data_IF_473079303339
#
_entry.id   IF_473079303339
#
_cell.length_a   1.000
_cell.length_b   1.000
_cell.length_c   1.000
_cell.angle_alpha   90.00
_cell.angle_beta   90.00
_cell.angle_gamma   90.00
#
_symmetry.space_group_name_H-M   'P 1'
#
loop_
_entity.id
_entity.type
_entity.pdbx_description
1 polymer ?
#
# COMPACT_ATOMS: atom_id res chain seq x y z
N UNK A 1 -14.37 -22.08 23.49
CA UNK A 1 -14.52 -20.98 21.79
C UNK A 1 -13.77 -20.83 21.06
N UNK A 2 -13.99 -21.17 19.71
CA UNK A 2 -13.08 -21.03 18.35
C UNK A 2 -13.22 -19.92 17.52
N UNK A 3 -11.89 -18.91 17.74
CA UNK A 3 -12.66 -17.68 16.83
C UNK A 3 -11.98 -17.65 15.51
N UNK A 4 -13.28 -17.70 14.62
CA UNK A 4 -12.83 -17.88 13.04
C UNK A 4 -12.45 -16.54 12.57
N UNK A 5 -11.62 -15.93 12.16
CA UNK A 5 -11.16 -14.79 11.54
C UNK A 5 -11.31 -15.04 9.83
N UNK A 6 -12.58 -13.94 9.71
CA UNK A 6 -12.27 -13.28 8.52
C UNK A 6 -11.21 -12.62 7.74
N UNK A 7 -11.27 -12.59 6.02
CA UNK A 7 -10.01 -11.88 5.50
C UNK A 7 -11.21 -11.16 4.88
N UNK A 8 -10.45 -10.01 4.24
CA UNK A 8 -11.12 -8.37 3.70
C UNK A 8 -11.29 -9.41 2.26
N UNK A 9 -12.38 -8.19 1.13
CA UNK A 9 -12.51 -8.50 0.26
C UNK A 9 -11.72 -7.99 -0.71
N UNK A 10 -11.37 -8.62 -1.73
CA UNK A 10 -10.85 -8.49 -3.05
C UNK A 10 -12.02 -6.94 -3.76
N UNK A 11 -11.83 -6.38 -5.16
CA UNK A 11 -12.11 -5.19 -5.14
C UNK A 11 -14.02 -5.78 -6.16
N UNK A 12 -13.07 -7.14 -6.93
CA UNK A 12 -14.30 -7.38 -7.55
C UNK A 12 -15.47 -8.26 -6.74
N UNK A 13 -15.22 -8.86 -5.98
CA UNK A 13 -15.73 -9.57 -4.42
C UNK A 13 -16.77 -8.41 -3.82
N UNK A 14 -15.80 -6.77 -3.70
CA UNK A 14 -16.82 -6.20 -3.36
C UNK A 14 -18.21 -5.71 -4.18
N UNK A 15 -17.60 -5.61 -5.35
CA UNK A 15 -18.56 -5.01 -7.01
C UNK A 15 -19.55 -5.90 -6.63
N UNK A 16 -19.41 -7.32 -6.53
CA UNK A 16 -20.66 -8.09 -6.31
C UNK A 16 -21.47 -8.30 -5.39
N UNK A 17 -20.44 -7.89 -4.24
CA UNK A 17 -21.61 -8.07 -2.63
C UNK A 17 -22.31 -6.32 -2.72
N UNK A 18 -22.14 -5.00 -3.41
CA UNK A 18 -22.71 -4.61 -3.89
C UNK A 18 -23.72 -4.28 -4.22
N UNK A 19 -23.70 -5.03 -5.42
CA UNK A 19 -24.84 -5.40 -6.56
C UNK A 19 -25.87 -6.50 -6.07
N UNK A 20 -25.42 -7.08 -5.37
CA UNK A 20 -26.56 -8.34 -4.97
C UNK A 20 -27.26 -8.25 -3.80
N UNK A 21 -26.46 -7.09 -2.65
CA UNK A 21 -26.80 -6.66 -1.89
C UNK A 21 -26.66 -5.10 -1.17
N UNK A 22 -25.58 -4.48 -1.13
CA UNK A 22 -25.64 -3.41 -0.79
C UNK A 22 -26.09 -2.26 -1.55
N UNK A 23 -26.89 -2.07 -2.98
CA UNK A 23 -27.42 -1.52 -3.50
C UNK A 23 -28.78 -1.76 -3.49
N UNK A 24 -29.17 -3.10 -3.57
CA UNK A 24 -30.87 -2.90 -3.28
C UNK A 24 -31.34 -2.34 -1.83
N UNK A 25 -30.59 -2.58 -0.88
CA UNK A 25 -30.77 -1.97 0.34
C UNK A 25 -30.77 -0.54 0.76
N UNK A 26 -29.83 0.16 -0.18
CA UNK A 26 -29.53 1.49 -0.34
C UNK A 26 -30.17 2.15 -0.96
N UNK A 27 -31.06 1.51 -2.08
CA UNK A 27 -32.22 2.02 -2.95
C UNK A 27 -33.27 2.07 -2.08
N UNK A 28 -34.12 1.10 -1.79
CA UNK A 28 -34.88 0.89 -0.73
C UNK A 28 -34.78 1.94 0.66
N UNK A 29 -33.70 2.16 1.03
CA UNK A 29 -33.78 2.96 2.28
C UNK A 29 -33.80 4.51 1.73
N UNK A 30 -33.45 4.89 0.62
CA UNK A 30 -33.50 5.93 -0.09
C UNK A 30 -34.97 6.52 -0.89
N UNK A 31 -36.16 5.14 -0.40
CA UNK A 31 -37.00 5.28 -0.88
C UNK A 31 -37.71 5.36 -2.11
N UNK A 32 -36.22 5.30 -3.17
CA UNK A 32 -36.61 4.35 -4.35
C UNK A 32 -36.99 3.35 -4.88
N UNK A 33 -37.82 2.94 -6.24
CA UNK A 33 -38.51 1.51 -6.52
C UNK A 33 -36.70 1.02 -6.97
N UNK A 34 -36.88 -0.45 -7.26
CA UNK A 34 -35.45 -0.93 -7.52
C UNK A 34 -35.74 -0.66 -8.97
N UNK A 35 -36.30 -0.41 -10.07
CA UNK A 35 -36.11 0.19 -11.49
C UNK A 35 -35.54 1.18 -11.80
N UNK A 36 -36.34 2.75 -10.77
CA UNK A 36 -35.62 3.56 -10.71
C UNK A 36 -33.90 3.99 -10.56
N UNK A 37 -33.46 3.03 -10.23
CA UNK A 37 -32.20 3.46 -10.34
C UNK A 37 -31.27 2.26 -10.34
N UNK A 38 -30.26 2.12 -11.66
CA UNK A 38 -29.26 1.20 -11.91
C UNK A 38 -27.78 1.99 -11.63
N UNK A 39 -26.49 1.27 -10.70
CA UNK A 39 -25.65 1.70 -11.06
C UNK A 39 -24.22 0.43 -11.41
N UNK A 40 -23.91 1.23 -12.54
CA UNK A 40 -23.07 0.14 -13.27
C UNK A 40 -21.79 -0.37 -12.49
N UNK A 41 -21.18 -1.34 -13.30
CA UNK A 41 -20.06 -1.88 -12.46
C UNK A 41 -19.03 -0.80 -12.35
N UNK A 42 -18.33 -0.44 -13.18
CA UNK A 42 -17.41 0.41 -13.58
C UNK A 42 -17.84 1.83 -12.50
N UNK A 43 -18.74 2.21 -12.40
CA UNK A 43 -19.02 3.19 -11.13
C UNK A 43 -18.74 2.51 -9.97
N UNK A 44 -19.32 1.40 -9.22
CA UNK A 44 -19.43 1.02 -8.58
C UNK A 44 -17.91 0.96 -7.76
N UNK A 45 -16.66 0.01 -8.97
CA UNK A 45 -15.37 0.07 -8.62
C UNK A 45 -14.79 1.74 -8.50
N UNK A 46 -15.29 2.83 -9.48
CA UNK A 46 -14.78 3.90 -9.29
C UNK A 46 -15.35 4.36 -7.77
N UNK A 47 -15.95 4.03 -7.18
CA UNK A 47 -16.36 4.11 -5.65
C UNK A 47 -15.63 3.41 -4.64
N UNK A 48 -15.59 2.43 -5.04
CA UNK A 48 -14.74 1.38 -3.69
C UNK A 48 -12.86 2.01 -4.58
N UNK A 49 -12.43 2.32 -5.57
CA UNK A 49 -11.27 2.86 -5.76
C UNK A 49 -10.83 4.64 -5.36
N UNK A 50 -11.74 5.59 -5.56
CA UNK A 50 -11.51 6.68 -5.28
C UNK A 50 -11.94 7.23 -3.95
N UNK A 51 -13.29 6.26 -3.34
CA UNK A 51 -13.71 7.13 -2.47
C UNK A 51 -14.19 6.03 -1.33
N UNK A 52 -13.61 4.93 -1.07
CA UNK A 52 -13.26 4.05 -0.10
C UNK A 52 -11.80 3.93 0.42
N UNK A 53 -11.20 3.26 1.25
CA UNK A 53 -10.21 2.78 1.80
C UNK A 53 -10.35 1.86 2.97
N UNK A 54 -10.87 0.38 2.64
CA UNK A 54 -10.80 -0.53 3.59
C UNK A 54 -11.54 -1.88 3.11
N UNK A 55 -10.72 -2.68 4.16
CA UNK A 55 -10.66 -4.47 4.09
C UNK A 55 -12.33 -4.82 3.72
N UNK A 56 -13.05 -4.11 4.16
CA UNK A 56 -14.85 -4.61 4.20
C UNK A 56 -15.40 -3.81 3.11
N UNK A 57 -17.02 -3.59 3.38
CA UNK A 57 -17.68 -2.69 2.80
C UNK A 57 -18.48 -1.56 3.33
N UNK A 58 -17.79 -1.08 4.25
CA UNK A 58 -19.02 -0.55 5.52
C UNK A 58 -18.70 1.00 4.68
N UNK A 59 -17.69 1.31 4.40
CA UNK A 59 -17.58 2.94 3.82
C UNK A 59 -18.02 2.93 2.62
N UNK A 60 -17.96 1.47 1.49
CA UNK A 60 -18.49 1.25 0.38
C UNK A 60 -20.22 1.33 0.02
N UNK A 61 -20.72 0.70 1.33
CA UNK A 61 -22.38 1.13 1.41
C UNK A 61 -22.77 2.51 2.31
N UNK A 62 -21.94 3.12 2.61
CA UNK A 62 -22.09 4.70 3.08
C UNK A 62 -22.08 5.30 1.71
N UNK A 63 -20.92 5.35 1.25
CA UNK A 63 -20.78 5.83 -0.55
C UNK A 63 -21.68 5.79 -1.22
N UNK A 64 -22.65 4.74 -1.18
CA UNK A 64 -23.39 4.26 -2.03
C UNK A 64 -24.93 4.87 -1.74
N UNK A 65 -25.49 4.51 -0.50
CA UNK A 65 -25.94 5.26 0.66
C UNK A 65 -26.21 7.31 -0.12
N UNK A 66 -25.12 7.69 -0.04
CA UNK A 66 -25.13 9.31 -0.75
C UNK A 66 -25.71 9.20 -2.16
N UNK A 67 -24.75 8.40 -2.83
CA UNK A 67 -25.15 8.67 -4.23
C UNK A 67 -27.08 8.20 -4.08
N UNK A 68 -27.38 7.05 -3.63
CA UNK A 68 -28.85 6.72 -3.54
C UNK A 68 -30.00 7.91 -3.08
N UNK A 69 -29.70 8.79 -2.29
CA UNK A 69 -30.03 9.98 -1.25
C UNK A 69 -30.15 10.69 -2.55
N UNK A 70 -28.66 11.23 -3.25
CA UNK A 70 -28.90 12.42 -4.03
C UNK A 70 -29.89 12.03 -5.15
N UNK A 71 -29.58 10.93 -5.62
CA UNK A 71 -30.76 10.61 -7.40
C UNK A 71 -32.28 10.57 -6.89
N UNK A 72 -32.40 9.98 -5.14
CA UNK A 72 -33.88 10.54 -4.44
C UNK A 72 -33.96 11.91 -4.64
N UNK A 73 -33.50 12.78 -4.13
CA UNK A 73 -33.52 14.10 -3.90
C UNK A 73 -33.90 15.25 -5.47
N UNK A 74 -33.11 14.78 -6.62
CA UNK A 74 -33.05 15.07 -7.54
C UNK A 74 -34.35 14.56 -8.38
N UNK A 75 -34.95 13.29 -8.27
CA UNK A 75 -35.86 13.00 -8.54
C UNK A 75 -37.28 13.62 -7.86
N UNK A 76 -37.35 13.87 -6.74
CA UNK A 76 -38.26 14.61 -5.88
C UNK A 76 -38.09 15.93 -6.62
N UNK A 77 -36.89 16.57 -6.99
CA UNK A 77 -37.16 17.65 -7.12
C UNK A 77 -37.83 18.22 -8.89
N UNK A 78 -37.82 16.71 -9.69
CA UNK A 78 -38.00 16.88 -11.52
C UNK A 78 -36.15 17.55 -11.64
N UNK A 79 -35.85 17.22 -10.87
CA UNK A 79 -33.98 17.50 -11.91
C UNK A 79 -33.99 16.32 -12.33
N UNK A 80 -34.31 14.83 -12.14
CA UNK A 80 -33.75 13.93 -13.04
C UNK A 80 -35.43 13.19 -12.96
N UNK A 81 -34.73 12.31 -14.03
CA UNK A 81 -36.46 11.62 -14.49
C UNK A 81 -35.70 10.35 -14.48
N UNK A 82 -36.67 9.24 -13.62
CA UNK A 82 -35.96 7.40 -13.79
C UNK A 82 -36.29 6.75 -15.00
N UNK A 83 -35.48 5.99 -15.46
CA UNK A 83 -34.76 5.33 -14.76
C UNK A 83 -33.44 6.22 -14.38
N UNK A 84 -32.94 5.96 -13.71
CA UNK A 84 -31.25 6.75 -14.02
C UNK A 84 -29.99 5.73 -13.56
N UNK A 85 -29.64 6.18 -14.77
CA UNK A 85 -28.00 4.92 -14.37
C UNK A 85 -27.11 5.97 -13.94
N UNK A 86 -26.09 5.48 -13.22
CA UNK A 86 -25.17 5.90 -12.28
C UNK A 86 -23.73 5.09 -13.01
N UNK A 87 -23.38 6.00 -14.31
CA UNK A 87 -21.48 6.07 -14.83
C UNK A 87 -20.65 6.44 -13.83
N UNK A 88 -19.72 6.37 -14.06
CA UNK A 88 -18.23 7.06 -13.51
C UNK A 88 -18.61 8.41 -13.62
N UNK A 89 -18.98 9.22 -14.23
CA UNK A 89 -19.06 10.67 -14.49
C UNK A 89 -19.88 11.01 -13.81
N UNK A 90 -21.15 10.17 -13.06
CA UNK A 90 -22.35 10.60 -12.14
C UNK A 90 -21.64 10.41 -11.18
N UNK A 91 -20.96 9.54 -10.82
CA UNK A 91 -19.91 9.08 -9.28
C UNK A 91 -19.33 10.56 -9.33
N UNK A 92 -18.34 10.90 -10.03
CA UNK A 92 -17.77 12.54 -9.83
C UNK A 92 -19.05 13.41 -9.25
N UNK A 93 -19.57 13.59 -10.38
CA UNK A 93 -20.99 14.61 -9.84
C UNK A 93 -21.91 14.36 -8.52
N UNK A 94 -21.54 13.38 -8.10
CA UNK A 94 -22.23 13.13 -6.64
C UNK A 94 -21.74 12.57 -5.34
N UNK A 95 -20.75 12.29 -5.40
CA UNK A 95 -19.37 12.23 -4.51
C UNK A 95 -18.18 13.61 -4.45
N UNK A 96 -17.85 14.09 -5.43
CA UNK A 96 -17.28 15.30 -5.61
C UNK A 96 -16.49 14.46 -5.96
N UNK A 97 -15.15 15.42 -5.62
CA UNK A 97 -13.01 14.88 -6.42
C UNK A 97 -13.03 13.25 -5.79
N UNK A 98 -12.44 12.93 -5.92
CA UNK A 98 -11.68 11.47 -5.61
C UNK A 98 -11.29 12.17 -4.26
N UNK A 99 -11.42 10.86 -3.57
CA UNK A 99 -10.92 11.14 -2.08
C UNK A 99 -9.29 11.29 -1.70
N UNK A 100 -8.92 9.65 -2.25
CA UNK A 100 -7.83 8.75 -2.54
C UNK A 100 -7.06 9.30 -3.91
N UNK A 101 -5.75 9.66 -3.94
CA UNK A 101 -5.22 9.82 -5.00
C UNK A 101 -4.14 8.98 -5.33
N UNK A 102 -3.18 8.28 -6.01
CA UNK A 102 -2.21 7.77 -6.05
C UNK A 102 -1.26 7.40 -5.26
N UNK A 103 -1.18 7.88 -3.45
CA UNK A 103 -0.42 8.28 -2.87
C UNK A 103 1.26 7.26 -2.80
N UNK A 104 1.19 6.37 -3.31
CA UNK A 104 2.42 5.54 -4.04
C UNK A 104 3.37 6.43 -4.38
N UNK A 105 2.67 6.96 -5.82
CA UNK A 105 3.27 7.23 -6.99
C UNK A 105 3.98 8.49 -6.41
N UNK A 106 2.93 9.15 -5.55
CA UNK A 106 3.48 10.57 -5.09
C UNK A 106 4.67 10.48 -4.34
N UNK A 107 4.91 9.47 -3.23
CA UNK A 107 5.51 9.45 -2.04
C UNK A 107 6.89 8.98 -2.33
N UNK A 108 6.53 7.95 -3.26
CA UNK A 108 8.25 7.10 -4.15
C UNK A 108 8.81 7.96 -5.26
N UNK A 109 8.19 8.68 -6.11
CA UNK A 109 8.53 9.75 -6.52
C UNK A 109 10.15 10.69 -5.95
N UNK A 110 10.39 10.89 -4.48
CA UNK A 110 11.50 10.86 -4.06
C UNK A 110 12.63 9.60 -3.33
N UNK A 111 14.20 9.99 -3.70
CA UNK A 111 14.90 9.08 -3.07
C UNK A 111 14.56 8.85 -1.51
N UNK A 112 14.47 7.67 -0.96
CA UNK A 112 14.41 7.69 0.65
C UNK A 112 13.42 7.09 0.93
N UNK A 113 12.38 7.13 0.10
CA UNK A 113 11.16 6.76 0.26
C UNK A 113 10.94 4.97 -0.30
N UNK A 114 10.15 4.15 0.42
CA UNK A 114 10.08 2.67 0.02
C UNK A 114 8.65 2.56 0.68
N UNK A 115 7.84 1.67 -0.14
CA UNK A 115 6.68 0.92 -0.08
C UNK A 115 6.93 -0.34 0.76
N UNK A 116 6.56 -0.55 2.55
CA UNK A 116 6.34 -1.64 2.88
C UNK A 116 4.91 -2.31 2.84
N UNK A 117 4.98 -3.50 3.04
CA UNK A 117 3.28 -3.96 3.12
C UNK A 117 3.45 -4.64 4.71
N UNK A 118 2.42 -4.62 5.33
CA UNK A 118 2.19 -4.57 6.09
C UNK A 118 0.91 -5.75 7.33
N UNK A 119 0.58 -6.25 8.28
CA UNK A 119 -0.83 -6.62 8.64
C UNK A 119 -1.16 -5.74 10.27
N UNK A 120 -2.06 -5.43 10.06
CA UNK A 120 -2.74 -4.47 11.24
C UNK A 120 -4.00 -5.63 11.62
N UNK A 121 -4.38 -4.95 12.86
CA UNK A 121 -5.68 -5.60 13.51
C UNK A 121 -6.73 -5.99 12.49
N UNK A 122 -7.17 -4.99 11.47
CA UNK A 122 -7.95 -4.61 10.40
C UNK A 122 -7.88 -5.25 9.36
N UNK A 123 -6.31 -6.01 9.09
CA UNK A 123 -6.46 -6.55 7.58
C UNK A 123 -4.64 -6.27 7.30
N UNK A 124 -4.86 -6.21 6.37
CA UNK A 124 -3.56 -5.72 5.57
C UNK A 124 -3.16 -4.36 5.05
N UNK A 125 -2.25 -3.66 5.47
CA UNK A 125 -1.62 -2.01 4.91
C UNK A 125 -0.74 -2.14 4.05
N UNK A 126 -0.47 -0.91 3.55
CA UNK A 126 0.92 -0.61 3.30
C UNK A 126 0.91 0.65 3.64
N UNK A 127 2.20 0.72 4.28
CA UNK A 127 3.48 1.57 5.30
C UNK A 127 4.14 2.19 4.18
N UNK A 128 4.41 3.46 4.13
CA UNK A 128 5.48 4.17 3.76
C UNK A 128 6.74 4.43 4.77
N UNK A 129 7.84 3.75 4.40
CA UNK A 129 9.11 4.04 5.10
C UNK A 129 10.39 5.02 4.59
N UNK A 130 10.56 5.99 5.27
CA UNK A 130 11.00 7.21 5.01
C UNK A 130 12.47 7.50 5.47
N UNK A 131 13.06 7.46 4.79
CA UNK A 131 14.82 7.60 5.41
C UNK A 131 14.85 8.91 4.78
N UNK A 132 15.85 10.24 5.33
CA UNK A 132 16.38 11.06 5.71
C UNK A 132 18.09 11.08 6.24
N UNK A 133 19.35 11.29 5.74
CA UNK A 133 20.19 11.62 6.52
C UNK A 133 20.63 13.40 7.38
N UNK A 134 20.85 13.27 7.97
CA UNK A 134 21.10 14.76 9.01
C UNK A 134 22.53 14.68 9.30
N UNK A 135 22.98 16.05 8.92
CA UNK A 135 24.77 16.50 9.12
C UNK A 135 24.62 16.57 10.57
N UNK A 136 25.41 15.97 11.12
CA UNK A 136 26.10 15.71 12.85
C UNK A 136 27.31 16.50 13.17
N UNK A 137 27.49 17.82 13.52
CA UNK A 137 28.62 17.74 13.91
C UNK A 137 29.18 17.06 15.10
N UNK A 138 29.89 15.85 14.73
CA UNK A 138 30.56 14.84 16.28
C UNK A 138 30.64 13.65 15.78
N UNK A 139 31.39 12.90 16.36
CA UNK A 139 31.46 10.86 16.06
C UNK A 139 30.36 10.13 15.91
N UNK A 140 29.62 10.11 14.86
CA UNK A 140 29.51 8.83 13.93
C UNK A 140 28.22 8.41 14.58
N UNK A 141 27.11 8.03 13.53
CA UNK A 141 26.38 6.70 13.77
C UNK A 141 25.30 6.77 14.13
N UNK A 142 24.45 8.03 14.35
CA UNK A 142 23.74 7.92 15.09
C UNK A 142 21.68 7.31 14.30
N UNK A 143 21.30 6.74 14.86
CA UNK A 143 19.85 6.09 13.84
C UNK A 143 18.74 6.62 14.66
N UNK A 144 17.71 7.69 14.22
CA UNK A 144 16.76 8.61 14.73
C UNK A 144 15.88 7.35 14.23
N UNK A 145 14.20 7.33 15.19
CA UNK A 145 13.66 6.48 14.55
C UNK A 145 12.22 6.82 14.93
N UNK A 146 11.08 7.46 14.35
CA UNK A 146 9.79 7.78 14.60
C UNK A 146 8.61 7.49 14.34
N UNK A 147 7.46 7.38 14.41
CA UNK A 147 6.35 6.81 14.09
C UNK A 147 5.34 5.48 15.24
N UNK A 148 5.92 5.94 16.05
CA UNK A 148 5.74 4.72 17.34
C UNK A 148 5.77 3.46 16.92
N UNK A 149 7.49 3.07 16.74
CA UNK A 149 7.86 1.78 16.66
C UNK A 149 8.13 0.85 17.98
N UNK A 150 7.57 -0.31 17.83
CA UNK A 150 7.60 -0.98 19.20
C UNK A 150 9.29 -1.41 18.79
N UNK A 151 9.88 -2.55 19.51
CA UNK A 151 11.31 -2.62 19.96
C UNK A 151 11.64 -3.86 18.93
N UNK A 152 10.99 -4.71 18.49
CA UNK A 152 11.40 -5.36 17.58
C UNK A 152 11.98 -5.15 16.05
N UNK A 153 10.36 -3.59 15.62
CA UNK A 153 10.78 -2.84 14.52
C UNK A 153 11.90 -1.86 14.94
N UNK A 154 12.26 -1.13 16.16
CA UNK A 154 13.33 -0.94 16.12
C UNK A 154 14.94 -1.70 15.92
N UNK A 155 15.15 -2.62 16.31
CA UNK A 155 16.10 -3.63 16.14
C UNK A 155 16.03 -3.74 14.41
N UNK A 156 15.06 -4.43 13.72
CA UNK A 156 14.90 -4.70 12.76
C UNK A 156 15.53 -3.21 11.78
N UNK A 157 15.33 -1.64 12.30
CA UNK A 157 15.82 -0.74 11.88
C UNK A 157 16.99 -0.25 12.21
N UNK A 158 17.81 -1.01 13.03
CA UNK A 158 19.41 -1.07 13.17
C UNK A 158 19.81 -2.20 12.15
N UNK A 159 19.68 -3.37 12.30
CA UNK A 159 19.97 -4.39 11.19
C UNK A 159 20.00 -3.97 9.82
N UNK A 160 19.11 -3.43 9.48
CA UNK A 160 18.95 -2.97 7.95
C UNK A 160 19.98 -1.38 8.07
N UNK A 161 20.50 -0.65 8.58
CA UNK A 161 21.46 0.37 8.89
C UNK A 161 22.74 -0.03 8.82
N UNK A 162 23.04 -1.28 9.83
CA UNK A 162 24.35 -2.31 10.03
C UNK A 162 24.57 -2.89 8.53
N UNK A 163 23.30 -3.59 7.65
CA UNK A 163 24.01 -3.92 6.15
C UNK A 163 24.01 -3.52 5.58
N UNK A 164 23.77 -2.09 5.51
CA UNK A 164 24.12 -1.02 4.63
C UNK A 164 25.78 -0.15 4.59
N UNK A 165 25.53 -0.12 5.83
CA UNK A 165 27.27 -0.02 6.37
C UNK A 165 28.05 -1.10 6.15
N UNK A 166 28.06 -2.23 6.33
CA UNK A 166 28.88 -3.31 5.87
C UNK A 166 28.85 -3.48 4.57
N UNK A 167 28.17 -3.04 3.74
CA UNK A 167 28.06 -3.35 2.18
C UNK A 167 28.22 -2.32 1.21
N UNK A 168 28.31 -1.01 2.03
CA UNK A 168 28.15 0.23 0.94
C UNK A 168 29.08 -0.01 -0.44
N UNK A 169 30.14 -0.59 -0.33
CA UNK A 169 30.87 -0.78 -1.68
C UNK A 169 29.95 -1.38 -2.86
N UNK A 170 29.71 -2.59 -2.25
CA UNK A 170 29.01 -3.65 -3.26
C UNK A 170 27.78 -2.79 -3.41
N UNK A 171 26.95 -1.97 -2.72
CA UNK A 171 25.64 -1.34 -3.41
C UNK A 171 25.77 -0.51 -3.50
N UNK A 172 26.96 -0.13 -4.51
CA UNK A 172 27.42 1.31 -5.04
C UNK A 172 27.05 2.48 -4.28
N UNK A 173 27.48 2.89 -3.27
CA UNK A 173 27.35 3.74 -2.22
C UNK A 173 28.68 5.02 -2.09
N UNK A 174 28.73 6.13 -2.82
CA UNK A 174 29.78 6.90 -2.32
C UNK A 174 30.67 6.55 -1.36
N UNK A 175 31.73 6.50 -1.01
CA UNK A 175 32.45 6.39 0.10
C UNK A 175 32.20 7.76 1.40
N UNK A 176 32.27 7.99 2.56
CA UNK A 176 31.42 8.64 3.26
C UNK A 176 30.42 9.15 3.86
N UNK A 177 29.36 8.32 2.83
CA UNK A 177 28.10 8.89 2.47
C UNK A 177 26.65 7.82 3.89
N UNK A 178 27.79 6.53 4.31
CA UNK A 178 27.52 5.94 5.20
C UNK A 178 27.22 6.19 6.83
N UNK A 179 28.45 7.59 7.02
CA UNK A 179 29.14 7.99 8.00
C UNK A 179 27.94 8.87 9.06
N UNK A 180 26.88 9.43 7.62
CA UNK A 180 25.90 9.97 8.62
C UNK A 180 25.26 9.69 9.64
N UNK A 181 24.49 10.73 10.44
CA UNK A 181 23.17 10.33 11.35
C UNK A 181 22.00 10.38 9.90
N UNK A 182 21.32 8.98 10.78
CA UNK A 182 20.30 8.70 9.61
C UNK A 182 18.54 8.68 10.42
N UNK A 183 17.74 9.21 9.80
CA UNK A 183 16.28 9.35 10.26
C UNK A 183 15.35 8.76 9.93
N UNK A 184 15.02 7.36 10.18
CA UNK A 184 13.90 6.73 9.33
C UNK A 184 12.43 7.26 10.13
N UNK A 185 11.70 7.64 9.48
CA UNK A 185 10.50 7.67 9.53
C UNK A 185 9.37 6.58 9.15
N UNK A 186 8.34 5.91 9.92
CA UNK A 186 7.09 5.68 9.43
C UNK A 186 5.82 5.89 9.61
N UNK A 187 5.34 6.78 8.69
CA UNK A 187 3.92 7.45 9.11
C UNK A 187 3.20 6.32 9.28
N UNK A 188 2.10 6.85 10.35
CA UNK A 188 0.53 6.16 10.16
C UNK A 188 0.16 6.55 11.62
N UNK A 189 -0.31 7.70 11.60
CA UNK A 189 -0.89 8.04 13.45
C UNK A 189 -0.53 6.99 14.20
N UNK A 190 -1.52 6.83 15.87
CA UNK A 190 -1.15 6.65 16.90
C UNK A 190 -1.84 4.87 16.86
N UNK A 191 -1.54 4.25 15.42
CA UNK A 191 -1.45 3.01 15.68
C UNK A 191 0.11 2.36 15.98
N UNK A 192 0.81 1.29 17.02
CA UNK A 192 1.52 0.78 17.20
C UNK A 192 2.04 0.24 16.07
N UNK A 193 3.38 0.36 15.54
CA UNK A 193 3.98 -0.77 14.44
C UNK A 193 4.92 -1.43 15.14
N UNK A 194 4.83 -2.95 14.96
CA UNK A 194 5.69 -3.83 15.32
C UNK A 194 6.21 -4.97 14.83
N UNK A 195 7.01 -5.56 14.40
CA UNK A 195 7.62 -7.23 14.25
C UNK A 195 8.62 -6.71 12.56
N UNK A 196 8.97 -7.74 12.99
CA UNK A 196 10.44 -7.34 11.55
C UNK A 196 10.14 -7.33 10.19
N UNK A 197 9.07 -7.67 9.71
CA UNK A 197 9.31 -8.00 8.52
C UNK A 197 9.19 -6.96 7.64
N UNK A 198 9.36 -5.46 8.05
CA UNK A 198 9.52 -4.29 7.43
C UNK A 198 11.56 -3.92 7.32
N UNK A 199 11.80 -4.86 7.25
CA UNK A 199 13.23 -4.83 7.49
C UNK A 199 14.16 -4.41 6.08
N UNK A 200 13.45 -5.28 5.29
CA UNK A 200 14.05 -4.76 3.52
C UNK A 200 13.33 -3.95 3.21
N UNK A 201 12.61 -3.13 3.88
CA UNK A 201 11.96 -2.10 3.06
C UNK A 201 12.33 -0.93 3.98
N UNK A 202 13.35 -0.77 5.12
CA UNK A 202 13.91 0.25 5.72
C UNK A 202 15.33 0.22 4.72
N UNK A 203 15.88 -1.11 5.00
CA UNK A 203 17.03 -1.17 3.88
C UNK A 203 17.18 -0.59 2.66
N UNK A 204 15.98 -0.41 2.05
CA UNK A 204 15.72 -0.10 0.61
C UNK A 204 15.14 1.40 0.69
N UNK A 205 14.64 2.00 1.40
CA UNK A 205 14.42 3.21 1.78
C UNK A 205 16.09 3.92 2.11
N UNK A 206 16.94 3.08 2.52
CA UNK A 206 18.27 3.97 3.02
C UNK A 206 19.06 3.62 1.72
N UNK A 207 18.85 2.92 1.25
CA UNK A 207 20.10 2.54 -0.24
C UNK A 207 19.46 3.64 -1.05
N UNK A 208 18.03 3.64 -1.38
CA UNK A 208 17.63 4.60 -1.98
C UNK A 208 17.80 5.92 -1.95
N UNK A 209 17.93 6.32 -0.68
CA UNK A 209 18.36 7.72 -0.82
C UNK A 209 20.06 7.82 -0.74
N UNK A 210 20.82 7.04 -0.38
CA UNK A 210 22.51 6.97 -0.48
C UNK A 210 22.91 7.13 -1.77
N UNK A 211 21.81 5.93 -3.09
CA UNK A 211 22.17 6.07 -4.64
C UNK A 211 21.47 6.75 -4.95
N UNK A 212 20.27 8.15 -4.71
CA UNK A 212 19.87 8.75 -5.29
C UNK A 212 18.58 7.90 -6.49
N UNK A 213 18.58 6.95 -6.24
CA UNK A 213 17.37 6.08 -7.09
C UNK A 213 16.68 5.97 -6.41
N UNK A 214 15.13 6.33 -7.16
CA UNK A 214 13.82 6.38 -6.63
C UNK A 214 13.42 4.68 -6.48
N UNK A 215 12.12 4.86 -5.62
CA UNK A 215 11.38 3.08 -5.43
C UNK A 215 10.39 2.93 -6.60
N UNK A 216 10.52 1.80 -7.23
CA UNK A 216 9.42 2.02 -8.48
C UNK A 216 8.47 2.22 -7.83
N UNK A 217 7.13 2.99 -7.79
CA UNK A 217 5.90 3.37 -7.62
C UNK A 217 4.52 2.17 -7.75
N UNK A 218 5.33 1.23 -8.24
CA UNK A 218 4.43 -0.22 -8.92
C UNK A 218 4.63 -1.47 -7.47
N UNK A 219 5.68 -1.21 -6.89
CA UNK A 219 6.46 -2.35 -5.95
C UNK A 219 6.06 -2.07 -4.37
N UNK A 220 5.76 -2.99 -4.06
CA UNK A 220 5.43 -3.36 -2.22
C UNK A 220 6.35 -4.38 -2.04
N UNK A 221 7.03 -4.06 -0.63
CA UNK A 221 7.91 -4.78 -0.48
C UNK A 221 7.56 -5.30 1.33
N UNK A 222 7.86 -7.15 1.43
CA UNK A 222 7.88 -7.10 2.77
C UNK A 222 8.79 -8.39 2.78
N UNK A 223 9.81 -8.77 3.74
CA UNK A 223 10.71 -8.93 5.08
C UNK A 223 11.39 -8.81 5.93
N UNK A 224 12.04 -9.66 6.38
CA UNK A 224 12.92 -9.38 7.60
C UNK A 224 14.22 -10.02 6.73
N UNK A 225 15.12 -8.55 7.34
CA UNK A 225 16.43 -8.80 6.96
C UNK A 225 17.71 -9.31 7.78
N UNK A 226 18.46 -9.67 7.83
CA UNK A 226 19.91 -10.10 8.78
C UNK A 226 20.97 -9.38 8.21
N UNK A 227 21.97 -9.79 9.56
CA UNK A 227 22.83 -8.53 9.26
C UNK A 227 24.12 -8.88 8.05
N UNK A 228 23.83 -10.68 7.32
CA UNK A 228 24.40 -11.08 5.91
C UNK A 228 23.68 -10.56 5.31
N UNK A 229 22.61 -10.02 5.29
CA UNK A 229 21.67 -9.73 3.82
C UNK A 229 20.55 -10.71 3.79
N UNK A 230 20.35 -11.72 4.48
CA UNK A 230 19.27 -12.38 4.19
C UNK A 230 17.98 -11.98 4.04
N UNK A 231 16.92 -12.84 3.23
CA UNK A 231 15.16 -12.18 3.33
C UNK A 231 15.33 -12.93 4.24
N UNK A 232 14.47 -13.38 5.22
CA UNK A 232 13.95 -14.32 5.88
C UNK A 232 12.25 -14.63 5.65
N UNK A 233 11.36 -15.32 5.70
CA UNK A 233 9.89 -15.29 6.01
C UNK A 233 9.33 -15.08 6.64
N UNK A 234 8.10 -14.16 6.46
CA UNK A 234 7.51 -13.38 7.27
C UNK A 234 5.64 -13.68 7.07
N UNK A 235 4.91 -13.69 8.18
CA UNK A 235 3.83 -14.11 7.80
C UNK A 235 2.63 -13.09 7.55
N UNK A 236 1.32 -13.66 7.49
CA UNK A 236 0.44 -12.82 6.31
C UNK A 236 0.78 -12.31 5.48
N UNK A 237 0.37 -13.28 4.21
CA UNK A 237 1.68 -13.37 2.72
C UNK A 237 -0.04 -12.78 1.92
N UNK A 238 -1.23 -13.38 1.98
CA UNK A 238 -2.44 -13.43 1.65
C UNK A 238 -3.07 -11.77 2.06
N UNK A 239 -3.00 -11.45 3.21
CA UNK A 239 -3.41 -10.07 3.76
C UNK A 239 -2.25 -8.93 3.20
N UNK A 240 -1.42 -9.03 3.17
CA UNK A 240 -0.13 -8.50 2.59
C UNK A 240 -0.24 -8.18 0.97
N UNK A 241 -0.36 -8.94 0.42
CA UNK A 241 -0.63 -9.32 -1.25
C UNK A 241 -2.14 -8.21 -1.42
N UNK A 242 -3.14 -8.53 -0.99
CA UNK A 242 -4.18 -7.97 -1.10
C UNK A 242 -4.32 -6.63 -0.61
N UNK A 243 -3.79 -6.09 0.16
CA UNK A 243 -3.38 -4.81 0.33
C UNK A 243 -2.52 -3.71 -0.65
N UNK A 244 -1.74 -4.71 -1.45
CA UNK A 244 -0.62 -4.00 -2.07
C UNK A 244 -1.59 -3.76 -3.27
N UNK A 245 -2.59 -4.87 -3.38
CA UNK A 245 -3.64 -4.83 -4.67
C UNK A 245 -4.59 -3.73 -4.66
N UNK A 246 -5.30 -3.64 -3.38
CA UNK A 246 -5.84 -2.62 -3.00
C UNK A 246 -5.34 -1.01 -3.05
N UNK A 247 -4.22 -0.93 -3.33
CA UNK A 247 -3.50 0.27 -3.35
C UNK A 247 -2.47 0.57 -4.25
N UNK A 248 -3.20 -0.19 -5.76
CA UNK A 248 -2.91 -0.33 -7.12
C UNK A 248 -1.66 -0.57 -7.32
N UNK A 249 -0.69 -1.33 -6.40
CA UNK A 249 0.80 -1.76 -6.77
C UNK A 249 0.37 -2.67 -7.78
N UNK A 250 0.98 -2.81 -8.37
CA UNK A 250 1.54 -4.12 -9.65
C UNK A 250 2.38 -5.54 -9.58
N UNK A 251 3.85 -4.85 -8.61
CA UNK A 251 4.56 -5.87 -8.10
C UNK A 251 4.74 -6.16 -6.67
N UNK A 252 4.23 -7.03 -6.78
CA UNK A 252 5.30 -7.69 -4.73
C UNK A 252 6.47 -7.90 -4.98
N UNK A 253 7.66 -7.66 -3.72
CA UNK A 253 8.49 -8.63 -3.89
C UNK A 253 8.16 -9.19 -1.91
N UNK A 254 8.54 -10.44 -1.99
CA UNK A 254 8.27 -11.24 -1.17
C UNK A 254 9.31 -12.39 -0.81
N UNK A 255 10.05 -12.70 0.50
CA UNK A 255 10.75 -13.74 0.92
C UNK A 255 10.70 -14.84 0.12
N UNK A 256 11.67 -15.43 -0.60
CA UNK A 256 11.77 -17.04 -1.32
C UNK A 256 10.71 -18.07 -0.39
N UNK A 257 11.00 -17.87 0.59
CA UNK A 257 10.56 -18.93 1.54
C UNK A 257 9.38 -18.91 1.58
N UNK A 258 8.52 -17.91 1.27
CA UNK A 258 7.04 -17.71 1.18
C UNK A 258 6.44 -18.06 0.22
N UNK A 259 6.90 -18.60 -1.31
CA UNK A 259 6.86 -18.50 -2.42
C UNK A 259 5.32 -20.02 -2.27
N UNK A 260 5.33 -20.91 -1.33
CA UNK A 260 4.09 -21.64 -1.36
C UNK A 260 3.11 -21.06 -0.51
N UNK A 261 3.03 -19.69 0.21
CA UNK A 261 2.11 -19.05 0.82
C UNK A 261 1.46 -18.47 -0.35
N UNK A 262 1.74 -18.09 -1.36
CA UNK A 262 0.86 -17.26 -2.69
C UNK A 262 -0.18 -18.07 -3.06
N UNK A 263 -0.43 -19.38 -2.95
CA UNK A 263 -1.21 -19.94 -3.15
C UNK A 263 -2.95 -20.06 -2.33
N UNK A 264 -2.11 -19.45 -1.42
CA UNK A 264 -3.59 -19.00 -0.50
C UNK A 264 -4.20 -17.55 -1.04
N UNK A 265 -3.09 -16.57 -1.80
CA UNK A 265 -3.89 -15.36 -2.57
C UNK A 265 -4.76 -16.23 -3.78
N UNK A 266 -5.96 -15.30 -3.76
CA UNK A 266 -7.19 -15.24 -4.65
C UNK A 266 -6.76 -15.38 -5.78
N UNK A 267 -7.25 -16.46 -6.91
CA UNK A 267 -6.67 -16.69 -7.96
C UNK A 267 -6.36 -15.09 -9.53
N UNK A 268 -7.46 -14.46 -9.30
CA UNK A 268 -7.94 -13.02 -9.43
C UNK A 268 -6.72 -12.08 -9.00
N UNK A 269 -6.02 -11.72 -8.23
CA UNK A 269 -5.23 -11.12 -7.56
C UNK A 269 -3.98 -11.60 -7.90
N UNK A 270 -3.61 -12.89 -8.22
CA UNK A 270 -2.24 -13.34 -8.40
C UNK A 270 -2.13 -13.24 -9.79
N UNK A 271 -3.70 -13.24 -10.63
CA UNK A 271 -3.06 -13.39 -11.92
C UNK A 271 -3.08 -11.60 -12.67
N UNK A 272 -3.18 -10.27 -11.56
CA UNK A 272 -2.80 -9.04 -12.00
C UNK A 272 -1.99 -8.56 -11.24
N UNK A 273 -0.98 -9.53 -10.38
CA UNK A 273 0.07 -8.99 -10.21
C UNK A 273 1.42 -10.09 -10.40
N UNK A 274 2.94 -9.34 -10.78
CA UNK A 274 3.70 -9.72 -10.61
C UNK A 274 4.70 -10.15 -8.95
N UNK A 275 4.98 -11.34 -8.75
CA UNK A 275 5.62 -11.28 -7.99
C UNK A 275 6.91 -11.61 -7.87
N UNK A 276 7.45 -11.21 -7.34
CA UNK A 276 9.28 -11.30 -7.01
C UNK A 276 9.54 -11.99 -5.63
N UNK A 277 10.40 -12.81 -5.97
CA UNK A 277 10.72 -14.09 -4.48
C UNK A 277 12.50 -13.87 -4.56
N UNK A 278 12.92 -12.82 -3.45
CA UNK A 278 13.62 -12.46 -3.12
C UNK A 278 14.41 -13.69 -1.97
N UNK A 279 15.36 -14.00 -2.00
CA UNK A 279 16.57 -14.72 -1.48
C UNK A 279 17.21 -14.09 -0.13
N UNK A 280 17.92 -13.15 -1.23
CA UNK A 280 18.74 -11.89 -0.53
C UNK A 280 18.66 -10.35 -0.99
N UNK A 281 19.18 -9.62 -0.37
CA UNK A 281 18.87 -7.86 0.22
C UNK A 281 18.90 -7.34 -1.88
N UNK A 282 20.22 -7.83 -1.96
CA UNK A 282 20.53 -7.69 -3.37
C UNK A 282 19.65 -7.77 -4.72
N UNK A 283 18.93 -8.98 -4.30
CA UNK A 283 17.49 -9.37 -5.41
C UNK A 283 16.73 -8.26 -4.68
N UNK A 284 16.25 -8.06 -3.34
CA UNK A 284 15.37 -6.97 -3.32
C UNK A 284 15.57 -6.01 -3.86
N UNK A 285 16.71 -5.21 -4.20
CA UNK A 285 16.87 -3.88 -4.38
C UNK A 285 16.96 -3.98 -5.91
N UNK A 286 17.28 -4.64 -6.51
CA UNK A 286 17.55 -5.04 -8.18
C UNK A 286 15.75 -4.55 -8.63
N UNK A 287 14.97 -5.64 -7.90
CA UNK A 287 13.53 -5.27 -8.03
C UNK A 287 12.54 -4.34 -8.00
N UNK A 288 13.09 -3.38 -6.72
CA UNK A 288 12.25 -2.16 -6.13
C UNK A 288 12.98 -0.67 -6.73
N UNK A 289 14.39 -0.53 -7.07
CA UNK A 289 15.16 0.46 -7.73
C UNK A 289 14.95 0.82 -8.51
N UNK A 290 14.47 1.92 -9.09
CA UNK A 290 14.83 2.54 -10.42
C UNK A 290 16.63 2.39 -11.54
N UNK A 291 16.43 2.49 -12.68
CA UNK A 291 17.68 2.17 -13.01
C UNK A 291 18.14 3.46 -12.69
N UNK A 292 19.77 3.27 -12.69
CA UNK A 292 20.55 4.87 -12.60
C UNK A 292 20.22 5.56 -13.87
N UNK A 293 19.75 6.78 -13.09
CA UNK A 293 19.54 7.61 -14.51
C UNK A 293 21.19 7.82 -14.92
N UNK A 294 21.25 7.61 -16.54
CA UNK A 294 22.19 8.04 -17.12
C UNK A 294 22.09 9.83 -16.98
N UNK A 295 23.65 10.07 -16.83
CA UNK A 295 23.42 11.69 -16.46
C UNK A 295 23.08 12.57 -17.93
N UNK A 296 22.72 11.83 -18.79
CA UNK A 296 22.38 12.20 -19.97
C UNK A 296 21.11 13.41 -19.90
N UNK A 297 20.42 13.46 -19.19
CA UNK A 297 18.85 14.03 -19.01
C UNK A 297 19.19 15.25 -18.20
N UNK A 298 20.42 16.24 -18.21
CA UNK A 298 20.39 17.57 -17.92
C UNK A 298 21.41 18.25 -19.07
N UNK A 299 20.48 18.95 -20.24
CA UNK A 299 20.95 19.47 -21.08
C UNK A 299 19.69 20.85 -21.13
#
# INVERSE_FOLDING_TARGET
MELIRLDGYTEQEKVAIAKDHLLKRQVKQAGLKDDEVTVTDEAVMTVITDHTREAGVRNLERELGKITRKVATKVATGALTPPVEITQLRVKEFLGKPRFDNEVAARTAVPGVATGLAVTGTGGDVLFVEATSVNKEGNGSSLILTGQLGDVMKESAQIALSFVRSHAVDLGIEPGAVDKAFHIHVPAGAVPKDGPSAGVTMTTAIVSLLTGRAVRSTVGMTGEVTLQGLVLPIGGVKQKVLAAHRMGLKEVILPKRNEKDIDDVPESVRNEMTFHLASRVEEVLKFALEERASADRAA
#
